data_IF_031628019723
#
_entry.id   IF_031628019723
#
_cell.length_a   1.000
_cell.length_b   1.000
_cell.length_c   1.000
_cell.angle_alpha   90.00
_cell.angle_beta   90.00
_cell.angle_gamma   90.00
#
_symmetry.space_group_name_H-M   'P 1'
#
loop_
_entity.id
_entity.type
_entity.pdbx_description
1 polymer ?
#
# COMPACT_ATOMS: atom_id res chain seq x y z
N UNK A 1 -14.24 0.14 -29.36
CA UNK A 1 -13.00 -0.22 -29.00
C UNK A 1 -12.07 0.46 -28.43
N UNK A 2 -12.21 1.31 -27.62
CA UNK A 2 -11.38 2.31 -26.61
C UNK A 2 -12.32 2.87 -25.45
N UNK A 3 -13.17 2.57 -25.20
CA UNK A 3 -13.13 2.83 -24.06
C UNK A 3 -12.86 1.90 -22.35
N UNK A 4 -12.85 0.35 -22.84
CA UNK A 4 -11.88 -0.49 -21.48
C UNK A 4 -10.21 0.13 -21.76
N UNK A 5 -9.88 0.50 -22.60
CA UNK A 5 -8.32 0.79 -22.50
C UNK A 5 -8.38 2.02 -21.56
N UNK A 6 -9.59 3.17 -21.80
CA UNK A 6 -9.21 4.07 -20.52
C UNK A 6 -9.57 3.83 -19.32
N UNK A 7 -9.84 2.81 -18.81
CA UNK A 7 -10.41 2.65 -17.20
C UNK A 7 -9.00 2.12 -16.93
N UNK A 8 -8.50 0.91 -17.33
CA UNK A 8 -7.21 0.28 -16.64
C UNK A 8 -6.25 1.38 -16.08
N UNK A 9 -6.06 2.42 -17.66
CA UNK A 9 -4.96 3.65 -17.36
C UNK A 9 -5.29 4.53 -16.37
N UNK A 10 -6.99 4.77 -15.75
CA UNK A 10 -7.46 5.45 -14.87
C UNK A 10 -6.68 5.02 -13.26
N UNK A 11 -7.26 3.65 -13.30
CA UNK A 11 -6.98 2.57 -12.13
C UNK A 11 -5.72 2.76 -11.80
N UNK A 12 -4.24 1.82 -12.76
CA UNK A 12 -2.78 2.54 -12.34
C UNK A 12 -2.69 3.85 -11.72
N UNK A 13 -3.11 4.90 -12.19
CA UNK A 13 -2.73 6.33 -11.98
C UNK A 13 -3.38 6.25 -10.90
N UNK A 14 -4.51 6.09 -10.46
CA UNK A 14 -5.38 6.44 -9.00
C UNK A 14 -4.77 5.65 -7.92
N UNK A 15 -4.52 4.38 -8.16
CA UNK A 15 -3.36 3.50 -6.97
C UNK A 15 -2.09 4.31 -6.83
N UNK A 16 -1.83 4.85 -8.14
CA UNK A 16 -0.40 5.57 -7.75
C UNK A 16 -0.01 6.93 -7.17
N UNK A 17 -1.10 7.53 -7.44
CA UNK A 17 -1.78 8.65 -6.77
C UNK A 17 -1.81 8.69 -5.30
N UNK A 18 -2.97 7.14 -4.88
CA UNK A 18 -2.74 7.12 -3.38
C UNK A 18 -1.98 6.53 -2.74
N UNK A 19 -0.91 5.82 -3.34
CA UNK A 19 0.14 5.34 -2.62
C UNK A 19 1.39 6.94 -2.64
N UNK A 20 0.96 7.71 -3.25
CA UNK A 20 1.73 8.64 -2.99
C UNK A 20 1.61 9.64 -2.35
N UNK A 21 0.43 9.89 -2.17
CA UNK A 21 -0.98 10.78 -1.42
C UNK A 21 -0.58 9.95 0.15
N UNK A 22 0.28 8.11 0.12
CA UNK A 22 0.26 8.02 1.69
C UNK A 22 1.39 8.17 2.04
N UNK A 23 2.14 8.31 0.84
CA UNK A 23 4.18 8.39 1.16
C UNK A 23 3.84 10.04 1.76
N UNK A 24 3.26 10.98 0.98
CA UNK A 24 3.64 12.15 1.40
C UNK A 24 2.44 13.00 2.83
N UNK A 25 1.67 11.79 2.89
CA UNK A 25 0.66 12.05 4.53
C UNK A 25 1.86 11.86 5.30
N UNK A 26 2.47 10.08 5.52
CA UNK A 26 3.31 9.57 6.12
C UNK A 26 4.78 10.16 6.58
N UNK A 27 5.32 11.74 5.25
CA UNK A 27 6.47 11.94 5.47
C UNK A 27 5.93 13.30 6.15
N UNK A 28 4.30 13.99 6.17
CA UNK A 28 4.41 15.12 6.86
C UNK A 28 3.69 14.74 8.18
N UNK A 29 3.41 13.45 8.74
CA UNK A 29 3.61 13.36 10.25
C UNK A 29 4.17 13.39 10.66
N UNK A 30 5.82 12.24 10.16
CA UNK A 30 6.85 12.39 10.65
C UNK A 30 7.63 14.00 10.94
N UNK A 31 7.30 14.91 10.06
CA UNK A 31 7.83 16.27 9.95
C UNK A 31 7.67 16.89 11.35
N UNK A 32 5.86 16.45 11.37
CA UNK A 32 4.91 16.91 12.56
C UNK A 32 5.50 15.85 13.89
N UNK A 33 5.75 15.19 14.02
CA UNK A 33 6.69 14.14 15.65
C UNK A 33 7.71 14.87 15.49
N UNK A 34 8.69 14.92 14.52
CA UNK A 34 10.04 15.53 14.80
C UNK A 34 9.73 17.01 15.24
N UNK A 35 9.02 17.90 15.13
CA UNK A 35 9.11 19.50 15.48
C UNK A 35 8.55 18.90 16.69
N UNK A 36 7.19 18.74 17.48
CA UNK A 36 6.77 18.27 18.31
C UNK A 36 7.40 16.81 19.53
N UNK A 37 8.56 16.84 18.92
CA UNK A 37 9.59 15.82 19.37
C UNK A 37 9.79 15.63 21.02
N UNK A 38 9.74 17.08 21.67
CA UNK A 38 10.08 17.67 23.11
C UNK A 38 8.24 17.27 23.89
N UNK A 39 7.87 17.63 23.30
CA UNK A 39 6.18 17.38 23.85
C UNK A 39 6.02 15.88 23.56
N UNK A 40 5.94 15.55 22.34
CA UNK A 40 5.85 13.68 22.52
C UNK A 40 6.71 12.85 23.60
N UNK A 41 7.97 13.37 23.75
CA UNK A 41 9.00 12.87 25.10
C UNK A 41 8.77 12.82 26.22
N UNK A 42 8.04 14.20 26.52
CA UNK A 42 7.32 14.55 27.74
C UNK A 42 6.67 13.87 28.32
N UNK A 43 5.36 13.29 26.90
CA UNK A 43 3.63 12.89 27.22
C UNK A 43 4.26 11.60 27.40
N UNK A 44 5.02 10.90 26.12
CA UNK A 44 5.02 9.70 25.87
C UNK A 44 6.41 8.75 26.77
N UNK A 45 7.55 9.71 27.21
CA UNK A 45 8.77 8.96 27.66
C UNK A 45 9.07 9.70 29.25
N UNK A 46 8.43 10.94 29.24
CA UNK A 46 9.32 11.26 30.79
C UNK A 46 7.96 11.22 31.92
N UNK A 47 7.11 11.36 31.57
CA UNK A 47 5.65 11.81 32.47
C UNK A 47 4.81 10.44 33.04
N UNK A 48 5.65 9.13 32.70
CA UNK A 48 4.35 8.00 32.51
C UNK A 48 4.55 7.87 34.14
N UNK A 49 3.29 8.34 34.73
CA UNK A 49 2.77 8.04 36.06
C UNK A 49 3.04 6.11 36.44
N UNK A 50 3.24 5.38 35.16
CA UNK A 50 3.60 3.85 35.86
C UNK A 50 4.33 3.42 34.65
N UNK A 51 4.88 2.26 34.86
CA UNK A 51 5.66 1.04 33.95
C UNK A 51 4.13 0.76 32.29
N UNK A 52 3.14 0.38 32.83
CA UNK A 52 1.97 0.32 32.16
C UNK A 52 1.99 1.21 30.93
N UNK A 53 2.29 1.92 31.09
CA UNK A 53 1.68 3.13 29.93
C UNK A 53 2.81 3.09 28.62
N UNK A 54 4.22 2.49 29.29
CA UNK A 54 5.23 2.44 28.54
C UNK A 54 4.74 1.17 27.35
N UNK A 55 4.61 0.01 28.08
CA UNK A 55 4.13 -1.27 27.48
C UNK A 55 2.77 -0.78 26.39
N UNK A 56 1.42 -0.20 27.05
CA UNK A 56 0.06 0.50 25.95
C UNK A 56 1.07 0.78 24.98
N UNK A 57 1.54 2.71 25.32
CA UNK A 57 1.86 3.34 24.27
C UNK A 57 2.72 2.39 23.04
N UNK A 58 4.34 1.47 23.45
CA UNK A 58 4.53 0.67 22.91
C UNK A 58 3.79 -0.32 22.10
N UNK A 59 2.84 -0.91 22.99
CA UNK A 59 1.77 -2.17 21.81
C UNK A 59 0.87 -1.10 20.91
N UNK A 60 0.48 -0.18 21.11
CA UNK A 60 0.27 0.85 20.07
C UNK A 60 0.57 1.32 19.06
N UNK A 61 1.66 1.36 19.41
CA UNK A 61 3.18 1.82 18.10
C UNK A 61 3.22 0.88 17.30
N UNK A 62 3.35 -0.26 17.91
CA UNK A 62 3.72 -1.52 16.84
C UNK A 62 2.31 -2.12 16.10
N UNK A 63 0.98 -1.82 16.54
CA UNK A 63 -0.26 -2.55 16.06
C UNK A 63 0.34 -1.45 14.90
N UNK A 64 0.01 -0.06 14.98
CA UNK A 64 0.28 0.58 14.15
C UNK A 64 0.90 0.73 13.07
N UNK A 65 2.48 0.90 13.39
CA UNK A 65 2.93 0.18 12.24
C UNK A 65 2.64 -1.11 11.24
N UNK A 66 2.70 -2.18 12.27
CA UNK A 66 2.15 -3.61 11.91
C UNK A 66 0.34 -3.24 10.90
N UNK A 67 -0.26 -2.34 11.31
CA UNK A 67 -1.35 -2.34 10.26
C UNK A 67 -0.80 -1.30 9.20
N UNK A 68 -0.24 -0.27 9.10
CA UNK A 68 0.33 0.18 7.83
C UNK A 68 1.18 -0.19 6.90
N UNK A 69 2.24 -0.95 7.58
CA UNK A 69 2.27 -2.33 6.73
C UNK A 69 2.03 -3.52 6.32
N UNK A 70 0.67 -3.88 6.92
CA UNK A 70 0.04 -4.66 6.22
C UNK A 70 -0.81 -4.07 4.97
N UNK A 71 -1.55 -2.60 5.40
CA UNK A 71 -2.32 -2.09 4.46
C UNK A 71 -1.34 -1.79 2.94
N UNK A 72 -0.53 -1.34 3.23
CA UNK A 72 0.78 -0.71 1.93
C UNK A 72 1.09 -1.87 1.23
N UNK A 73 1.68 -3.03 1.83
CA UNK A 73 1.36 -4.66 1.30
C UNK A 73 0.53 -5.13 0.57
N UNK A 74 -1.00 -5.15 1.34
CA UNK A 74 -2.17 -5.47 0.11
C UNK A 74 -1.96 -4.67 -0.90
N UNK A 75 -2.27 -3.31 -0.77
CA UNK A 75 -1.81 -2.20 -1.86
C UNK A 75 -1.51 -2.84 -3.16
N UNK A 76 0.06 -2.89 -2.46
CA UNK A 76 1.01 -3.49 -3.59
C UNK A 76 0.56 -4.87 -4.08
N UNK A 77 0.07 -5.84 -3.80
CA UNK A 77 -0.65 -7.20 -4.06
C UNK A 77 -1.47 -6.57 -5.02
N UNK A 78 -2.59 -5.81 -4.88
CA UNK A 78 -3.87 -5.72 -5.61
C UNK A 78 -3.01 -5.18 -6.68
N UNK A 79 -1.66 -4.07 -6.71
CA UNK A 79 -1.38 -3.49 -8.24
C UNK A 79 -1.07 -4.15 -8.84
N UNK A 80 -0.12 -5.16 -8.55
CA UNK A 80 0.35 -6.36 -9.35
C UNK A 80 -0.75 -7.29 -10.06
N UNK A 81 -2.16 -7.54 -9.48
CA UNK A 81 -3.13 -8.33 -10.49
C UNK A 81 -3.70 -7.44 -10.82
N UNK A 82 -3.86 -6.14 -10.94
CA UNK A 82 -4.41 -5.15 -12.07
C UNK A 82 -3.59 -5.11 -12.97
N UNK A 83 -2.62 -4.99 -13.19
CA UNK A 83 -1.47 -5.09 -14.19
C UNK A 83 -1.73 -6.59 -14.73
N UNK A 84 -1.76 -7.47 -13.89
CA UNK A 84 -1.95 -8.82 -14.91
C UNK A 84 -3.02 -9.08 -15.19
N UNK A 85 -4.30 -8.79 -14.81
CA UNK A 85 -5.43 -8.86 -15.58
C UNK A 85 -5.41 -7.80 -16.69
N UNK A 86 -4.83 -6.65 -16.69
CA UNK A 86 -4.83 -5.80 -17.85
C UNK A 86 -3.70 -6.32 -18.79
N UNK A 87 -3.05 -6.82 -18.92
CA UNK A 87 -1.89 -7.76 -19.30
C UNK A 87 -2.65 -9.11 -20.26
N UNK A 88 -3.42 -9.77 -19.35
CA UNK A 88 -4.01 -11.00 -19.92
C UNK A 88 -5.40 -10.76 -20.79
N UNK A 89 -6.06 -9.72 -20.55
CA UNK A 89 -7.19 -9.31 -21.38
C UNK A 89 -6.34 -8.52 -22.87
N UNK A 90 -5.75 -7.86 -22.58
CA UNK A 90 -4.37 -6.97 -24.36
C UNK A 90 -3.90 -8.06 -24.68
N UNK A 91 -4.06 -9.15 -24.24
CA UNK A 91 -3.27 -10.42 -25.16
C UNK A 91 -4.43 -11.22 -25.83
N UNK A 92 -5.89 -11.11 -24.71
CA UNK A 92 -6.82 -12.06 -25.53
C UNK A 92 -7.18 -11.18 -26.63
N UNK A 93 -7.67 -9.74 -26.71
CA UNK A 93 -8.12 -8.94 -27.78
C UNK A 93 -6.66 -8.68 -28.94
N UNK A 94 -5.66 -9.06 -28.60
CA UNK A 94 -4.69 -9.52 -29.69
C UNK A 94 -4.44 -11.21 -30.30
N UNK A 95 -5.07 -12.18 -29.68
CA UNK A 95 -5.14 -13.51 -29.95
C UNK A 95 -3.77 -13.79 -30.09
N UNK A 96 -2.82 -13.44 -28.93
CA UNK A 96 -1.50 -13.40 -28.43
C UNK A 96 -1.53 -15.11 -27.30
N UNK A 97 -0.89 -15.50 -26.82
CA UNK A 97 -0.39 -16.24 -25.76
C UNK A 97 -1.41 -15.40 -24.14
N UNK A 98 -2.31 -16.02 -23.21
CA UNK A 98 -2.50 -15.25 -22.31
C UNK A 98 -1.73 -14.56 -21.50
N UNK A 99 -0.85 -15.55 -20.95
CA UNK A 99 -0.10 -15.37 -19.94
C UNK A 99 1.08 -14.77 -20.35
N UNK A 100 1.09 -14.08 -21.33
CA UNK A 100 2.54 -13.88 -21.82
C UNK A 100 3.17 -12.52 -21.97
N UNK A 101 4.38 -12.35 -20.70
CA UNK A 101 4.67 -11.50 -19.41
C UNK A 101 3.70 -10.84 -18.62
N UNK A 102 2.91 -11.65 -18.42
CA UNK A 102 1.83 -11.52 -17.19
C UNK A 102 3.04 -12.22 -15.59
N UNK A 103 2.79 -11.46 -14.59
CA UNK A 103 3.66 -11.90 -13.53
C UNK A 103 2.66 -13.24 -13.32
N UNK A 104 3.60 -14.37 -13.12
CA UNK A 104 3.76 -15.77 -12.42
C UNK A 104 3.21 -15.67 -11.27
N UNK A 105 3.71 -14.90 -10.28
CA UNK A 105 2.88 -15.25 -9.28
C UNK A 105 1.11 -14.30 -8.83
N UNK A 106 1.00 -13.54 -10.06
CA UNK A 106 -0.28 -13.07 -10.17
C UNK A 106 -1.77 -14.39 -9.89
N UNK A 107 -2.42 -14.26 -9.35
CA UNK A 107 -3.89 -15.41 -9.13
C UNK A 107 -4.47 -15.32 -10.47
N UNK A 108 -4.48 -14.96 -11.43
CA UNK A 108 -4.83 -15.00 -12.67
C UNK A 108 -3.80 -16.07 -13.32
N UNK A 109 -2.22 -15.85 -13.13
CA UNK A 109 -1.68 -16.62 -13.77
C UNK A 109 -1.99 -17.87 -13.37
N UNK A 110 -2.04 -18.16 -12.18
CA UNK A 110 -2.29 -19.05 -11.05
C UNK A 110 -3.13 -20.42 -11.61
N UNK A 111 -4.41 -19.02 -11.44
CA UNK A 111 -5.96 -19.64 -12.13
C UNK A 111 -6.17 -20.30 -13.02
N UNK A 112 -5.97 -19.61 -14.05
CA UNK A 112 -6.11 -19.54 -15.82
C UNK A 112 -5.27 -20.20 -16.30
N UNK A 113 -3.86 -20.64 -15.87
CA UNK A 113 -3.17 -21.38 -16.47
C UNK A 113 -2.85 -22.65 -15.68
#
# INVERSE_FOLDING_TARGET
>A
MGEQTQLAGTEEVYARKILTQLIVLGAAIIVVGLWQADFLADVYLKNQLTHVGWFINGGILVLFLAGIYHIIREFQRLSREERAISRLLGNLDRGDLPTEGADPESLMVRRYV
#
